data_IF_823193032303
#
_entry.id   IF_823193032303
#
_cell.length_a   1.000
_cell.length_b   1.000
_cell.length_c   1.000
_cell.angle_alpha   90.00
_cell.angle_beta   90.00
_cell.angle_gamma   90.00
#
_symmetry.space_group_name_H-M   'P 1'
#
loop_
_entity.id
_entity.type
_entity.pdbx_description
1 polymer ?
#
# COMPACT_ATOMS: atom_id res chain seq x y z
N UNK A 1 4.83 -5.39 24.62
CA UNK A 1 5.54 -4.92 23.65
C UNK A 1 6.70 -3.88 23.57
N UNK A 2 7.82 -4.60 23.05
CA UNK A 2 9.06 -3.25 22.86
C UNK A 2 8.71 -1.96 22.82
N UNK A 3 9.38 -1.16 22.89
CA UNK A 3 8.91 0.14 22.25
C UNK A 3 9.45 0.63 21.09
N UNK A 4 10.22 -0.15 20.36
CA UNK A 4 10.27 0.20 18.92
C UNK A 4 9.22 -0.69 17.94
N UNK A 5 8.77 -2.19 18.40
CA UNK A 5 8.01 -2.56 18.00
C UNK A 5 6.33 -1.26 17.98
N UNK A 6 6.36 -0.88 19.38
CA UNK A 6 5.20 -0.25 19.47
C UNK A 6 5.11 0.89 18.48
N UNK A 7 5.88 1.42 18.71
CA UNK A 7 6.47 2.83 17.21
C UNK A 7 5.99 2.28 16.11
N UNK A 8 6.54 1.22 15.30
CA UNK A 8 6.38 0.64 14.22
C UNK A 8 4.33 0.08 13.86
N UNK A 9 4.10 0.12 14.79
CA UNK A 9 2.76 -0.14 14.50
C UNK A 9 1.95 1.18 14.41
N UNK A 10 2.39 2.13 15.55
CA UNK A 10 1.66 3.22 15.81
C UNK A 10 1.92 4.52 14.18
N UNK A 11 2.92 4.43 13.99
CA UNK A 11 3.32 4.61 12.25
C UNK A 11 2.56 3.96 11.00
N UNK A 12 2.35 2.58 11.72
CA UNK A 12 1.85 1.60 10.17
C UNK A 12 -0.21 2.31 10.48
N UNK A 13 -0.46 2.81 11.70
CA UNK A 13 -2.06 3.00 11.43
C UNK A 13 -1.73 4.46 11.41
N UNK A 14 -1.39 5.08 11.59
CA UNK A 14 -0.63 6.86 10.57
C UNK A 14 -1.16 6.63 9.57
N UNK A 15 -0.13 5.91 8.74
CA UNK A 15 -0.01 5.25 7.39
C UNK A 15 -2.07 5.15 6.90
N UNK A 16 -2.51 3.84 7.26
CA UNK A 16 -3.30 3.70 7.15
C UNK A 16 -4.60 5.26 7.16
N UNK A 17 -4.35 5.77 8.56
CA UNK A 17 -5.09 7.05 8.43
C UNK A 17 -4.94 7.85 7.27
N UNK A 18 -3.56 8.04 7.24
CA UNK A 18 -3.37 8.96 6.13
C UNK A 18 -3.81 8.82 4.54
N UNK A 19 -3.89 7.41 4.41
CA UNK A 19 -4.15 6.96 2.60
C UNK A 19 -6.10 6.89 2.45
N UNK A 20 -6.48 7.29 3.67
CA UNK A 20 -7.84 6.96 3.45
C UNK A 20 -8.16 8.52 3.44
N UNK A 21 -7.42 9.73 3.51
CA UNK A 21 -7.78 10.79 3.94
C UNK A 21 -7.70 11.55 2.14
N UNK A 22 -8.81 11.87 2.40
CA UNK A 22 -9.82 12.36 0.66
C UNK A 22 -8.60 13.39 0.11
N UNK A 23 -7.58 14.27 0.75
CA UNK A 23 -6.36 15.22 0.23
C UNK A 23 -5.36 14.38 -0.41
N UNK A 24 -5.33 13.79 0.72
CA UNK A 24 -3.89 12.39 0.37
C UNK A 24 -3.99 11.95 -0.98
N UNK A 25 -5.48 11.03 -0.85
CA UNK A 25 -6.04 10.38 -2.06
C UNK A 25 -5.93 11.11 -3.40
N UNK A 26 -6.61 12.64 -3.05
CA UNK A 26 -6.38 13.41 -4.42
C UNK A 26 -5.33 13.66 -5.17
N UNK A 27 -4.09 14.36 -3.82
CA UNK A 27 -2.13 14.86 -4.29
C UNK A 27 -1.92 13.29 -5.09
N UNK A 28 -2.51 11.70 -4.69
CA UNK A 28 -1.42 10.33 -4.92
C UNK A 28 -2.03 10.08 -6.06
N UNK A 29 -3.87 10.55 -6.89
CA UNK A 29 -4.55 10.28 -7.78
C UNK A 29 -3.82 11.17 -8.60
N UNK A 30 -3.37 12.34 -8.29
CA UNK A 30 -2.26 13.14 -9.65
C UNK A 30 -1.15 12.71 -10.15
N UNK A 31 -0.52 11.69 -8.97
CA UNK A 31 0.70 11.43 -8.98
C UNK A 31 0.79 10.01 -9.76
N UNK A 32 -0.34 9.74 -10.36
CA UNK A 32 -0.75 8.05 -10.96
C UNK A 32 -0.65 7.28 -9.91
N UNK A 33 -0.41 7.74 -8.90
CA UNK A 33 -0.76 6.63 -8.01
C UNK A 33 -2.07 6.13 -8.01
N UNK A 34 -2.34 4.77 -7.28
CA UNK A 34 -3.88 4.34 -6.76
C UNK A 34 -3.51 4.05 -5.76
N UNK A 35 -4.67 4.77 -4.80
CA UNK A 35 -4.60 4.77 -3.49
C UNK A 35 -5.25 3.68 -3.04
N UNK A 36 -5.84 2.88 -3.88
CA UNK A 36 -6.47 1.62 -3.19
C UNK A 36 -5.40 0.55 -3.20
N UNK A 37 -4.56 0.62 -4.20
CA UNK A 37 -3.71 -0.50 -4.20
C UNK A 37 -2.13 -0.13 -3.12
N UNK A 38 -2.16 1.50 -2.70
CA UNK A 38 -1.32 1.87 -2.19
C UNK A 38 -1.86 1.13 -0.70
N UNK A 39 -3.14 1.15 -0.01
CA UNK A 39 -4.18 0.84 0.84
C UNK A 39 -3.54 -1.03 1.25
N UNK A 40 -3.68 -1.82 -0.61
CA UNK A 40 -3.19 -2.78 -0.05
C UNK A 40 -1.21 -3.27 0.22
N UNK A 41 -0.76 -2.80 -0.33
CA UNK A 41 0.41 -2.61 0.09
C UNK A 41 0.47 -2.27 1.48
N UNK A 42 -0.02 -1.09 1.86
CA UNK A 42 0.08 -1.25 3.45
C UNK A 42 -0.11 -2.07 4.47
N UNK A 43 -1.07 -2.55 4.02
CA UNK A 43 -1.96 -3.78 4.90
C UNK A 43 -1.11 -5.28 4.98
N UNK A 44 -0.40 -5.43 3.29
CA UNK A 44 0.40 -6.22 2.87
C UNK A 44 1.63 -6.25 4.07
N UNK A 45 2.16 -5.23 3.93
CA UNK A 45 2.96 -5.08 5.35
C UNK A 45 2.92 -4.77 6.69
N UNK A 46 1.87 -4.71 6.50
CA UNK A 46 1.96 -4.90 8.27
C UNK A 46 1.34 -6.11 8.79
N UNK A 47 1.10 -6.67 7.58
CA UNK A 47 0.48 -8.34 7.99
C UNK A 47 2.22 -9.46 8.08
N UNK A 48 2.93 -8.89 7.48
CA UNK A 48 4.13 -9.13 7.46
C UNK A 48 5.11 -8.96 8.59
N UNK A 49 5.20 -7.67 9.48
CA UNK A 49 5.07 -7.35 10.52
C UNK A 49 4.87 -7.43 11.55
N UNK A 50 3.36 -7.91 11.77
CA UNK A 50 2.99 -8.65 12.41
C UNK A 50 2.74 -10.46 12.85
N UNK A 51 3.56 -10.74 11.75
CA UNK A 51 3.95 -12.23 11.72
C UNK A 51 2.62 -12.70 10.99
N UNK A 52 1.48 -12.12 10.88
CA UNK A 52 0.91 -13.02 9.58
C UNK A 52 1.43 -13.12 8.19
N UNK A 53 2.49 -13.86 7.76
CA UNK A 53 2.82 -14.29 7.05
C UNK A 53 2.11 -14.25 5.52
N UNK A 54 1.04 -15.73 6.23
CA UNK A 54 -0.03 -16.42 5.09
C UNK A 54 -0.76 -14.96 4.28
N UNK A 55 -0.96 -14.02 4.87
CA UNK A 55 -1.84 -12.38 4.25
C UNK A 55 -1.10 -12.04 3.71
N UNK A 56 0.53 -11.22 4.16
CA UNK A 56 1.46 -10.90 3.29
C UNK A 56 1.43 -11.43 2.46
N UNK A 57 1.62 -13.09 2.13
CA UNK A 57 2.54 -13.37 0.74
C UNK A 57 1.27 -13.56 -0.03
N UNK A 58 -0.26 -12.90 0.43
CA UNK A 58 -1.49 -12.72 -0.84
C UNK A 58 -1.15 -11.17 -1.13
N UNK A 59 -1.43 -10.44 0.22
CA UNK A 59 -1.77 -8.66 -0.10
C UNK A 59 -0.50 -8.62 -1.13
N UNK A 60 0.81 -8.15 -0.78
CA UNK A 60 1.99 -7.87 -1.86
C UNK A 60 2.41 -8.07 -2.84
N UNK A 61 2.25 -9.40 -2.96
CA UNK A 61 2.30 -9.87 -4.48
C UNK A 61 1.03 -9.40 -5.64
N UNK A 62 0.10 -9.34 -5.09
CA UNK A 62 -1.52 -8.31 -5.71
C UNK A 62 -0.87 -7.31 -6.04
N UNK A 63 -0.25 -6.66 -4.89
CA UNK A 63 -0.53 -5.44 -4.86
C UNK A 63 0.66 -4.77 -6.11
N UNK A 64 2.05 -5.71 -6.09
CA UNK A 64 2.74 -5.42 -7.32
C UNK A 64 2.07 -5.66 -8.31
N UNK A 65 1.67 -7.04 -8.82
CA UNK A 65 0.69 -7.52 -10.09
C UNK A 65 0.16 -6.31 -10.54
N UNK A 66 -0.97 -5.63 -9.57
CA UNK A 66 -1.84 -4.45 -9.90
C UNK A 66 -1.03 -4.07 -10.91
N UNK A 67 0.13 -2.80 -9.93
CA UNK A 67 0.96 -1.67 -10.36
C UNK A 67 1.70 -2.09 -11.47
N UNK A 68 2.36 -3.27 -11.88
CA UNK A 68 2.51 -3.72 -13.31
C UNK A 68 1.77 -3.61 -14.35
N UNK A 69 0.49 -4.05 -14.24
CA UNK A 69 -0.20 -4.02 -14.84
C UNK A 69 -1.04 -2.51 -15.45
N UNK A 70 -1.02 -2.07 -14.48
CA UNK A 70 -1.14 -0.73 -15.20
C UNK A 70 -0.21 0.09 -15.79
N UNK A 71 1.24 -0.12 -15.28
CA UNK A 71 2.12 0.51 -15.96
C UNK A 71 2.66 -0.27 -17.52
N UNK A 72 2.23 -1.36 -17.85
CA UNK A 72 2.08 -1.42 -19.13
C UNK A 72 0.83 -1.17 -19.82
N UNK A 73 -0.66 -0.89 -19.18
CA UNK A 73 -1.62 -0.67 -20.07
C UNK A 73 -1.26 1.20 -19.97
N UNK A 74 -0.59 1.81 -19.42
CA UNK A 74 -0.21 3.12 -19.71
C UNK A 74 1.10 3.29 -20.44
N UNK A 75 1.27 2.51 -20.73
CA UNK A 75 2.39 2.44 -22.31
C UNK A 75 1.77 2.06 -23.57
N UNK A 76 0.86 1.07 -23.39
CA UNK A 76 0.21 1.26 -24.94
C UNK A 76 -1.04 2.11 -25.22
N UNK A 77 -1.78 3.14 -24.04
CA UNK A 77 -2.25 4.26 -24.45
C UNK A 77 -1.15 5.22 -24.91
N UNK A 78 0.06 5.20 -24.62
CA UNK A 78 0.90 6.02 -25.18
C UNK A 78 1.64 5.60 -26.70
N UNK A 79 1.34 4.45 -27.23
CA UNK A 79 1.99 4.07 -28.30
C UNK A 79 1.11 4.00 -29.40
#
# INVERSE_FOLDING_TARGET
MPRALRELFETLDDLDTLLKHSEVGAELADRGVNVSLALVAASGLRAYVEGRKAAAAVDLPTAGEEIRGRLERAKEDLS
#
